data_IF_894116081413
#
_entry.id   IF_894116081413
#
_cell.length_a   1.000
_cell.length_b   1.000
_cell.length_c   1.000
_cell.angle_alpha   90.00
_cell.angle_beta   90.00
_cell.angle_gamma   90.00
#
_symmetry.space_group_name_H-M   'P 1'
#
loop_
_entity.id
_entity.type
_entity.pdbx_description
1 polymer ?
#
# COMPACT_ATOMS: atom_id res chain seq x y z
N UNK A 1 17.28 8.45 -12.29
CA UNK A 1 16.19 8.16 -10.82
C UNK A 1 16.05 7.10 -10.96
N UNK A 2 16.18 6.11 -10.69
CA UNK A 2 15.80 4.59 -10.60
C UNK A 2 14.80 4.45 -9.83
N UNK A 3 13.59 3.97 -10.57
CA UNK A 3 11.92 3.32 -9.60
C UNK A 3 12.36 3.06 -8.14
N UNK A 4 13.24 2.40 -7.75
CA UNK A 4 13.77 2.18 -6.62
C UNK A 4 14.13 3.18 -5.60
N UNK A 5 14.75 4.15 -5.93
CA UNK A 5 15.11 5.42 -5.08
C UNK A 5 13.85 6.40 -5.09
N UNK A 6 12.96 5.89 -5.77
CA UNK A 6 11.74 7.21 -6.16
C UNK A 6 10.66 6.08 -4.34
N UNK A 7 10.84 5.08 -4.44
CA UNK A 7 10.43 3.95 -3.53
C UNK A 7 10.35 4.59 -2.13
N UNK A 8 11.65 4.16 -1.84
CA UNK A 8 12.77 4.65 -0.91
C UNK A 8 12.31 5.92 -0.38
N UNK A 9 12.33 7.06 -0.99
CA UNK A 9 11.99 8.54 -0.99
C UNK A 9 10.41 8.74 -0.45
N UNK A 10 9.73 7.70 -1.00
CA UNK A 10 7.99 7.23 -0.54
C UNK A 10 7.93 7.19 0.83
N UNK A 11 8.91 6.22 1.66
CA UNK A 11 8.99 5.37 2.14
C UNK A 11 9.22 6.18 3.30
N UNK A 12 10.39 6.94 3.14
CA UNK A 12 11.44 8.22 4.28
C UNK A 12 10.09 9.22 4.12
N UNK A 13 9.16 9.62 3.32
CA UNK A 13 8.38 10.37 3.65
C UNK A 13 7.35 10.34 4.84
N UNK A 14 6.55 8.95 4.11
CA UNK A 14 5.80 8.56 4.97
C UNK A 14 6.12 7.99 6.04
N UNK A 15 7.20 7.70 6.74
CA UNK A 15 7.92 7.38 7.95
C UNK A 15 7.97 8.66 8.54
N UNK A 16 7.50 10.05 8.33
CA UNK A 16 7.89 10.93 9.16
C UNK A 16 5.70 11.53 9.29
N UNK A 17 5.07 11.05 9.29
CA UNK A 17 3.78 10.69 9.44
C UNK A 17 3.31 9.72 9.51
N UNK A 18 3.73 8.75 9.67
CA UNK A 18 3.08 7.09 10.29
C UNK A 18 3.92 6.59 10.78
N UNK A 19 3.97 5.28 11.66
CA UNK A 19 5.34 4.41 11.69
C UNK A 19 5.05 3.78 10.72
N UNK A 20 6.38 2.85 9.70
CA UNK A 20 6.13 2.48 8.79
C UNK A 20 6.68 1.18 9.19
N UNK A 21 6.53 -0.20 8.91
CA UNK A 21 6.83 -0.79 9.59
C UNK A 21 6.88 -2.37 7.80
N UNK A 22 6.03 -2.09 6.66
CA UNK A 22 6.80 -2.33 5.67
C UNK A 22 5.44 -1.47 4.93
N UNK A 23 6.42 -1.36 3.52
CA UNK A 23 5.39 -0.44 2.73
C UNK A 23 6.20 -0.98 1.21
N UNK A 24 5.37 -0.70 -0.30
CA UNK A 24 5.53 -1.06 -0.81
C UNK A 24 4.71 -0.47 -2.39
N UNK A 25 5.51 -0.60 -3.37
CA UNK A 25 4.27 0.13 -4.53
C UNK A 25 4.20 -0.95 -5.69
N UNK A 26 2.81 -1.06 -6.05
CA UNK A 26 1.88 -1.98 -6.66
C UNK A 26 2.13 -1.37 -7.97
N UNK A 27 1.63 -1.69 -9.10
CA UNK A 27 1.26 -1.27 -10.14
C UNK A 27 0.23 -1.89 -10.95
N UNK A 28 -0.70 -1.76 -11.54
CA UNK A 28 -1.90 -1.74 -12.33
C UNK A 28 -1.47 -2.38 -13.74
N UNK A 29 -1.41 -3.55 -14.18
CA UNK A 29 -0.39 -3.54 -15.43
C UNK A 29 -0.07 -4.48 -15.76
N UNK A 30 0.26 -5.89 -14.38
CA UNK A 30 1.33 -7.20 -15.00
C UNK A 30 -0.12 -8.35 -15.50
N UNK A 31 0.65 -9.31 -15.68
CA UNK A 31 -0.06 -10.46 -16.43
C UNK A 31 -1.60 -10.71 -15.36
N UNK A 32 -0.97 -10.92 -13.82
CA UNK A 32 -1.96 -11.16 -13.06
C UNK A 32 -2.78 -10.01 -12.65
N UNK A 33 -2.87 -8.86 -13.22
CA UNK A 33 -3.02 -7.68 -12.49
C UNK A 33 -2.41 -6.47 -11.78
N UNK A 34 -1.82 -6.77 -10.89
CA UNK A 34 -1.10 -6.28 -10.18
C UNK A 34 0.36 -6.54 -10.37
N UNK A 35 1.66 -5.91 -10.29
CA UNK A 35 2.61 -5.83 -10.43
C UNK A 35 3.53 -5.44 -9.30
N UNK A 36 4.13 -5.84 -8.53
CA UNK A 36 5.32 -4.94 -7.37
C UNK A 36 6.52 -4.51 -8.52
N UNK A 37 6.57 -3.30 -7.79
CA UNK A 37 7.16 -1.92 -8.45
C UNK A 37 8.68 -2.48 -7.66
N UNK A 38 8.44 -2.32 -6.34
CA UNK A 38 9.46 -3.00 -5.39
C UNK A 38 8.72 -3.01 -4.12
N UNK A 39 9.65 -3.82 -3.14
CA UNK A 39 9.24 -3.24 -1.56
C UNK A 39 10.44 -3.14 -0.77
N UNK A 40 10.17 -2.31 -0.25
CA UNK A 40 11.35 -1.56 0.52
C UNK A 40 11.95 -2.69 1.70
N UNK A 41 12.81 -2.92 2.22
CA UNK A 41 12.89 -3.40 3.65
C UNK A 41 12.14 -5.14 3.77
N UNK A 42 13.28 -6.15 3.58
CA UNK A 42 12.81 -7.81 3.52
C UNK A 42 11.92 -8.18 2.93
N UNK A 43 11.53 -9.34 2.50
CA UNK A 43 10.78 -10.08 1.41
C UNK A 43 9.39 -9.59 0.79
N UNK A 44 9.48 -9.30 -0.48
CA UNK A 44 8.28 -8.97 -0.68
C UNK A 44 6.38 -9.42 -0.30
N UNK A 45 6.87 -10.99 -0.20
CA UNK A 45 5.98 -11.77 0.18
C UNK A 45 4.58 -12.16 0.58
N UNK A 46 4.43 -11.16 1.75
CA UNK A 46 3.80 -11.00 2.49
C UNK A 46 3.01 -9.73 2.13
N UNK A 47 3.68 -8.45 1.66
CA UNK A 47 3.38 -7.37 0.91
C UNK A 47 1.97 -7.77 0.06
N UNK A 48 2.79 -8.12 -0.79
CA UNK A 48 2.71 -8.92 -2.10
C UNK A 48 1.28 -9.64 -2.43
N UNK A 49 1.18 -10.78 -1.20
CA UNK A 49 0.01 -11.69 -0.77
C UNK A 49 -1.36 -10.73 -0.24
N UNK A 50 -0.82 -9.65 0.52
CA UNK A 50 -1.50 -8.67 1.17
C UNK A 50 -2.56 -7.76 0.06
N UNK A 51 -1.41 -7.52 -0.95
CA UNK A 51 -2.01 -6.91 -2.12
C UNK A 51 -2.76 -7.04 -3.06
N UNK A 52 -2.70 -8.88 -3.23
CA UNK A 52 -3.09 -9.63 -4.00
C UNK A 52 -4.50 -10.07 -3.75
N UNK A 53 -4.88 -10.39 -2.23
CA UNK A 53 -6.13 -10.65 -1.38
C UNK A 53 -6.80 -9.58 -1.33
N UNK A 54 -6.29 -8.32 -1.24
CA UNK A 54 -7.18 -6.91 -1.23
C UNK A 54 -7.68 -6.62 -2.89
N UNK A 55 -6.65 -6.76 -4.05
CA UNK A 55 -7.37 -7.31 -5.45
C UNK A 55 -8.39 -7.89 -5.32
N UNK A 56 -8.14 -9.49 -4.77
CA UNK A 56 -9.33 -10.65 -5.07
C UNK A 56 -10.54 -9.82 -4.28
N UNK A 57 -10.15 -9.18 -3.37
CA UNK A 57 -11.78 -8.91 -2.11
C UNK A 57 -11.95 -7.50 -2.67
N UNK A 58 -11.38 -6.76 -4.19
CA UNK A 58 -12.21 -5.75 -4.65
C UNK A 58 -12.00 -4.13 -3.96
N UNK A 59 -10.84 -4.64 -3.30
CA UNK A 59 -10.11 -3.53 -2.34
C UNK A 59 -10.03 -1.93 -3.09
N UNK A 60 -9.04 -3.00 -3.44
CA UNK A 60 -7.95 -1.53 -4.36
C UNK A 60 -8.53 -1.47 -6.14
N UNK A 61 -9.31 -1.82 -5.94
CA UNK A 61 -10.20 -1.29 -7.40
C UNK A 61 -10.72 -0.79 -6.42
N UNK A 62 -11.96 -0.83 -5.60
CA UNK A 62 -12.01 0.50 -4.74
C UNK A 62 -11.34 1.91 -4.38
N UNK A 63 -10.53 1.68 -4.08
CA UNK A 63 -9.89 2.20 -3.57
C UNK A 63 -9.20 3.75 -4.51
N UNK A 64 -8.69 2.95 -6.04
CA UNK A 64 -8.35 3.49 -7.02
C UNK A 64 -9.43 4.31 -7.70
N UNK A 65 -11.04 3.80 -7.20
CA UNK A 65 -11.98 4.12 -8.32
C UNK A 65 -12.31 5.53 -7.09
N UNK A 66 -12.06 5.58 -6.22
CA UNK A 66 -12.29 6.59 -5.31
C UNK A 66 -11.15 7.90 -5.11
N UNK A 67 -10.06 7.44 -5.10
CA UNK A 67 -9.15 8.22 -6.09
C UNK A 67 -8.02 9.05 -4.41
N UNK A 68 -8.65 7.94 -3.80
CA UNK A 68 -8.49 8.73 -1.97
C UNK A 68 -7.91 7.37 -1.18
N UNK A 69 -6.75 8.04 -0.23
CA UNK A 69 -6.26 7.09 0.49
C UNK A 69 -7.11 6.34 1.47
N UNK A 70 -6.90 5.55 1.81
CA UNK A 70 -7.77 4.39 2.59
C UNK A 70 -7.42 3.42 3.62
N UNK A 71 -7.64 3.30 4.80
CA UNK A 71 -7.31 2.46 6.09
C UNK A 71 -8.26 1.05 6.16
N UNK A 72 -7.00 0.24 5.94
CA UNK A 72 -7.34 -1.45 5.40
C UNK A 72 -6.94 -2.35 6.94
N UNK A 73 -7.94 -2.78 8.06
CA UNK A 73 -7.59 -3.31 9.11
C UNK A 73 -6.63 -4.68 8.02
N UNK A 74 -5.72 -4.66 8.94
CA UNK A 74 -4.98 -6.43 8.78
C UNK A 74 -5.56 -7.61 9.25
N UNK A 75 -6.03 -8.26 8.74
CA UNK A 75 -7.24 -9.53 9.39
C UNK A 75 -6.49 -10.72 9.38
N UNK A 76 -4.39 -10.70 8.88
CA UNK A 76 -4.28 -11.72 9.57
C UNK A 76 -3.00 -11.48 10.74
N UNK A 77 -3.31 -10.26 11.48
CA UNK A 77 -2.31 -9.27 12.59
C UNK A 77 -3.65 -10.03 14.00
N UNK A 78 -2.66 -10.93 14.71
CA UNK A 78 -3.49 -11.71 15.80
C UNK A 78 -2.72 -11.27 17.32
N UNK A 79 -1.84 -10.26 17.45
CA UNK A 79 -1.18 -9.79 18.78
C UNK A 79 -1.45 -8.40 18.91
N UNK A 80 -1.76 -7.93 17.95
CA UNK A 80 -2.09 -6.53 18.05
C UNK A 80 -2.43 -5.80 17.13
N UNK A 81 -3.71 -4.67 16.89
CA UNK A 81 -4.27 -3.65 15.94
C UNK A 81 -2.96 -3.76 14.97
N UNK A 82 -3.71 -4.50 13.25
CA UNK A 82 -2.29 -3.73 12.44
C UNK A 82 -3.44 -3.40 11.01
N UNK A 83 -2.43 -2.22 10.87
CA UNK A 83 -3.40 -1.45 9.66
C UNK A 83 -2.62 -1.14 8.61
N UNK A 84 -3.21 -1.96 7.05
CA UNK A 84 -2.95 -1.09 5.65
C UNK A 84 -3.25 0.22 5.60
N UNK A 85 -1.99 1.11 5.34
CA UNK A 85 -2.85 2.53 4.56
C UNK A 85 -2.57 2.40 2.96
N UNK A 86 -3.27 2.38 2.40
CA UNK A 86 -3.64 1.75 0.75
C UNK A 86 -3.47 3.56 -0.08
N UNK A 87 -2.82 3.75 -0.63
CA UNK A 87 -3.08 5.20 -1.31
C UNK A 87 -2.49 5.02 -2.54
N UNK A 88 -3.61 5.75 -3.32
CA UNK A 88 -3.70 5.34 -4.75
C UNK A 88 -2.71 6.29 -5.63
N UNK A 89 -1.64 5.47 -6.78
CA UNK A 89 -1.13 6.37 -7.16
C UNK A 89 -1.97 6.94 -8.73
N UNK A 90 -2.10 8.23 -8.89
CA UNK A 90 -2.97 8.83 -9.52
C UNK A 90 -1.83 9.70 -10.72
N UNK A 91 -1.87 8.85 -11.82
CA UNK A 91 -1.32 10.35 -12.65
C UNK A 91 -2.52 10.40 -13.94
N UNK A 92 -2.68 12.03 -14.34
CA UNK A 92 -3.72 12.40 -15.24
C UNK A 92 -5.25 11.96 -15.06
N UNK A 93 -5.57 12.05 -13.46
CA UNK A 93 -6.75 11.55 -13.02
C UNK A 93 -6.97 9.82 -13.06
N UNK A 94 -5.83 9.24 -13.96
CA UNK A 94 -6.20 7.43 -13.60
C UNK A 94 -5.03 6.82 -12.89
N UNK A 95 -5.84 6.51 -12.05
CA UNK A 95 -5.10 5.58 -11.25
C UNK A 95 -4.09 4.52 -11.96
N UNK A 96 -2.93 4.53 -11.45
CA UNK A 96 -1.98 3.56 -12.30
C UNK A 96 -1.60 2.64 -11.13
N UNK A 97 -1.88 2.51 -10.10
CA UNK A 97 -1.51 1.54 -8.89
C UNK A 97 -1.62 1.97 -7.69
N UNK A 98 -0.84 1.10 -6.24
CA UNK A 98 -1.31 1.99 -4.91
C UNK A 98 0.51 1.82 -4.31
N UNK A 99 0.37 2.69 -3.52
CA UNK A 99 1.21 2.80 -2.46
C UNK A 99 0.86 2.12 -1.28
N UNK A 100 1.19 0.84 -0.90
CA UNK A 100 0.96 0.27 0.40
C UNK A 100 1.91 0.66 1.78
N UNK A 101 1.27 0.90 2.85
CA UNK A 101 1.82 1.25 3.82
C UNK A 101 1.18 0.27 5.11
N UNK A 102 1.94 -0.70 5.39
CA UNK A 102 1.44 -1.51 6.87
C UNK A 102 1.89 -0.61 8.18
N UNK A 103 1.47 -0.94 8.91
CA UNK A 103 1.46 0.29 10.30
C UNK A 103 0.80 -0.46 11.31
N UNK A 104 1.36 -0.22 12.69
CA UNK A 104 1.20 -0.24 14.01
C UNK A 104 -0.17 0.53 14.53
N UNK A 105 -0.05 1.75 13.54
CA UNK A 105 -1.06 3.13 13.77
C UNK A 105 -2.65 2.40 14.00
N UNK A 106 -3.21 2.57 15.23
CA UNK A 106 -4.47 2.49 14.95
C UNK A 106 -5.40 3.38 13.97
N UNK A 107 -6.44 2.67 13.13
CA UNK A 107 -6.91 3.39 12.26
C UNK A 107 -7.96 4.35 12.93
N UNK A 108 -8.11 4.62 14.49
CA UNK A 108 -8.86 5.93 15.06
C UNK A 108 -8.01 7.09 14.75
N UNK A 109 -6.88 7.26 14.81
CA UNK A 109 -5.71 7.85 14.81
C UNK A 109 -5.38 8.34 13.33
N UNK A 110 -6.24 7.61 12.66
CA UNK A 110 -6.57 8.50 11.14
C UNK A 110 -7.68 9.46 10.83
N UNK A 111 -7.22 10.61 10.07
CA UNK A 111 -8.33 11.75 9.67
C UNK A 111 -8.97 11.20 8.16
N UNK A 112 -10.26 11.10 8.61
CA UNK A 112 -11.08 11.23 7.33
C UNK A 112 -10.54 11.87 6.57
#
# INVERSE_FOLDING_TARGET
MEPEQVVEALVDVAGRVVEVRRAGVFLTGGRDGMEALYSARRPAEDLERAARNMLEDGILDWVMREGRPSVVPDMEASDQEMNFVVVPLVVRDRAIGVFLIHTSKPKEDFTP
#
